data_IF_312933612985
#
_entry.id   IF_312933612985
#
_cell.length_a   1.000
_cell.length_b   1.000
_cell.length_c   1.000
_cell.angle_alpha   90.00
_cell.angle_beta   90.00
_cell.angle_gamma   90.00
#
_symmetry.space_group_name_H-M   'P 1'
#
loop_
_entity.id
_entity.type
_entity.pdbx_description
1 polymer ?
#
# COMPACT_ATOMS: atom_id res chain seq x y z
N UNK A 1 22.12 7.84 1.43
CA UNK A 1 22.00 8.49 0.33
C UNK A 1 20.78 8.59 -0.30
N UNK A 2 20.52 10.25 -0.95
CA UNK A 2 19.10 10.42 -1.27
C UNK A 2 19.03 9.39 -2.48
N UNK A 3 17.58 9.01 -3.15
CA UNK A 3 17.71 8.52 -4.57
C UNK A 3 16.21 8.88 -5.01
N UNK A 4 16.44 10.07 -5.60
CA UNK A 4 15.67 10.84 -5.92
C UNK A 4 14.23 10.11 -6.87
N UNK A 5 14.15 8.57 -7.65
CA UNK A 5 13.27 8.26 -8.16
C UNK A 5 12.26 7.38 -7.30
N UNK A 6 12.88 7.21 -6.07
CA UNK A 6 12.09 6.57 -4.91
C UNK A 6 11.61 8.07 -3.90
N UNK A 7 12.09 9.08 -3.71
CA UNK A 7 11.43 10.39 -3.60
C UNK A 7 10.05 10.92 -4.87
N UNK A 8 10.20 10.97 -6.15
CA UNK A 8 8.79 11.28 -6.98
C UNK A 8 8.41 10.29 -6.96
N UNK A 9 8.26 8.70 -6.85
CA UNK A 9 7.71 7.43 -6.59
C UNK A 9 6.35 7.68 -5.50
N UNK A 10 6.87 8.43 -4.09
CA UNK A 10 6.25 8.51 -3.19
C UNK A 10 5.41 9.47 -2.79
N UNK A 11 5.82 10.61 -3.80
CA UNK A 11 5.48 11.75 -3.77
C UNK A 11 4.12 11.70 -4.71
N UNK A 12 4.04 10.58 -5.81
CA UNK A 12 2.90 10.47 -7.09
C UNK A 12 2.23 9.81 -6.17
N UNK A 13 3.01 8.57 -5.45
CA UNK A 13 1.47 7.76 -4.48
C UNK A 13 0.92 8.64 -3.81
N UNK A 14 1.38 9.48 -2.81
CA UNK A 14 0.69 10.81 -2.07
C UNK A 14 -0.65 11.40 -3.37
N UNK A 15 0.08 12.01 -3.93
CA UNK A 15 -0.60 12.75 -4.61
C UNK A 15 -2.17 11.87 -5.51
N UNK A 16 -1.61 10.56 -5.45
CA UNK A 16 -2.81 9.78 -5.98
C UNK A 16 -4.13 9.25 -4.73
N UNK A 17 -3.51 9.04 -3.13
CA UNK A 17 -4.14 8.72 -1.90
C UNK A 17 -4.77 9.97 -1.83
N UNK A 18 -4.48 11.57 -2.05
CA UNK A 18 -5.11 12.38 -1.69
C UNK A 18 -6.04 12.61 -2.51
N UNK A 19 -6.25 12.07 -3.61
CA UNK A 19 -7.33 12.02 -5.03
C UNK A 19 -8.23 11.25 -4.23
N UNK A 20 -7.84 10.28 -3.39
CA UNK A 20 -8.77 8.93 -3.25
C UNK A 20 -10.05 9.78 -2.20
N UNK A 21 -8.61 10.25 -0.53
CA UNK A 21 -9.16 11.08 0.61
C UNK A 21 -10.32 11.84 -0.46
N UNK A 22 -10.14 12.39 -1.56
CA UNK A 22 -10.98 13.79 -1.62
C UNK A 22 -11.95 13.14 -2.16
N UNK A 23 -12.12 11.85 -2.65
CA UNK A 23 -13.15 11.27 -2.53
C UNK A 23 -14.05 10.38 -1.87
N UNK A 24 -13.51 10.38 -0.72
CA UNK A 24 -14.55 9.92 0.59
C UNK A 24 -15.49 11.19 1.46
N UNK A 25 -17.01 10.83 0.96
CA UNK A 25 -17.69 11.91 1.50
C UNK A 25 -18.03 11.82 3.18
N UNK A 26 -18.72 12.72 3.85
CA UNK A 26 -19.09 12.38 4.86
C UNK A 26 -20.19 11.30 4.78
N UNK A 27 -20.93 11.30 3.95
CA UNK A 27 -22.01 10.76 3.90
C UNK A 27 -22.50 9.65 2.88
N UNK A 28 -21.56 9.42 1.98
CA UNK A 28 -21.57 8.34 0.76
C UNK A 28 -20.42 7.60 1.14
N UNK A 29 -20.48 6.79 1.07
CA UNK A 29 -19.20 5.72 0.45
C UNK A 29 -19.06 5.09 -0.74
N UNK A 30 -17.67 5.35 -1.25
CA UNK A 30 -18.05 4.83 -2.73
C UNK A 30 -17.98 3.27 -3.07
N UNK A 31 -17.96 2.88 -4.16
CA UNK A 31 -18.09 1.21 -4.16
C UNK A 31 -16.39 1.14 -3.60
N UNK A 32 -16.31 0.01 -3.34
CA UNK A 32 -15.15 -0.45 -2.39
C UNK A 32 -14.50 -1.23 -3.59
N UNK A 33 -14.65 -1.95 -4.48
CA UNK A 33 -13.81 -2.69 -5.75
C UNK A 33 -12.77 -1.78 -5.99
N UNK A 34 -13.18 -0.49 -6.74
CA UNK A 34 -12.17 -0.07 -7.73
C UNK A 34 -11.43 1.46 -6.28
N UNK A 35 -11.79 0.99 -5.07
CA UNK A 35 -11.02 1.66 -3.62
C UNK A 35 -9.68 1.00 -3.41
N UNK A 36 -10.05 -0.60 -3.48
CA UNK A 36 -9.40 -1.57 -3.12
C UNK A 36 -8.38 -1.90 -3.93
N UNK A 37 -8.50 -2.04 -5.28
CA UNK A 37 -7.65 -2.06 -6.20
C UNK A 37 -6.72 -1.36 -6.11
N UNK A 38 -6.96 0.02 -6.25
CA UNK A 38 -6.51 1.29 -6.18
C UNK A 38 -5.16 1.08 -4.88
N UNK A 39 -6.15 0.88 -3.64
CA UNK A 39 -4.79 0.78 -2.30
C UNK A 39 -4.10 -0.48 -2.69
N UNK A 40 -4.18 -1.58 -3.31
CA UNK A 40 -3.31 -2.55 -3.63
C UNK A 40 -2.50 -2.19 -4.50
N UNK A 41 -2.81 -1.78 -5.60
CA UNK A 41 -1.70 -1.18 -7.03
C UNK A 41 -0.78 -0.14 -6.27
N UNK A 42 -1.31 0.75 -5.54
CA UNK A 42 -0.32 2.01 -4.66
C UNK A 42 0.88 1.36 -3.87
N UNK A 43 0.17 0.32 -2.70
CA UNK A 43 1.00 -0.24 -2.17
C UNK A 43 2.09 -1.05 -2.68
N UNK A 44 1.58 -2.12 -3.62
CA UNK A 44 2.57 -3.15 -4.76
C UNK A 44 3.72 -1.80 -5.28
N UNK A 45 3.24 -0.86 -5.72
CA UNK A 45 4.45 0.34 -6.11
C UNK A 45 5.00 0.89 -5.42
N UNK A 46 4.62 1.06 -3.89
CA UNK A 46 5.73 1.72 -3.19
C UNK A 46 6.76 0.39 -2.33
N UNK A 47 6.20 -0.58 -2.49
CA UNK A 47 7.02 -1.78 -1.86
C UNK A 47 8.41 -2.04 -3.14
N UNK A 48 7.77 -2.13 -4.28
CA UNK A 48 8.48 -2.67 -5.35
C UNK A 48 9.71 -1.86 -5.68
N UNK A 49 9.12 -0.36 -5.24
CA UNK A 49 10.02 1.12 -5.57
C UNK A 49 11.44 0.62 -4.54
N UNK A 50 10.46 0.27 -3.21
CA UNK A 50 11.80 0.50 -2.14
C UNK A 50 12.82 -0.56 -2.20
N UNK A 51 12.16 -2.02 -2.57
CA UNK A 51 13.11 -2.96 -2.88
C UNK A 51 14.33 -2.61 -3.90
N UNK A 52 13.53 -1.92 -5.38
CA UNK A 52 14.34 -2.06 -6.42
C UNK A 52 15.79 -1.17 -5.54
N UNK A 53 15.00 -0.27 -5.12
CA UNK A 53 15.85 1.34 -4.90
C UNK A 53 17.28 0.35 -3.73
N UNK A 54 16.93 -0.29 -2.92
CA UNK A 54 17.46 -0.68 -1.80
C UNK A 54 18.67 -1.65 -2.29
N UNK A 55 18.67 -2.77 -3.35
CA UNK A 55 19.66 -4.04 -3.24
C UNK A 55 20.00 -3.87 -4.79
N UNK A 56 19.84 -2.92 -5.54
CA UNK A 56 20.01 -3.09 -7.30
C UNK A 56 19.37 -4.05 -7.98
N UNK A 57 18.79 -4.50 -7.25
CA UNK A 57 18.23 -5.96 -8.06
C UNK A 57 16.82 -5.54 -8.22
N UNK A 58 16.29 -5.86 -9.13
CA UNK A 58 14.68 -5.88 -9.30
C UNK A 58 14.02 -6.25 -8.51
N UNK A 59 12.83 -6.08 -8.08
CA UNK A 59 12.13 -6.16 -7.37
C UNK A 59 11.09 -7.20 -8.19
N UNK A 60 10.79 -8.52 -7.03
CA UNK A 60 10.06 -9.58 -7.91
C UNK A 60 9.04 -8.99 -9.02
N UNK A 61 8.86 -9.69 -9.81
CA UNK A 61 7.70 -9.18 -10.68
C UNK A 61 6.34 -10.05 -10.58
N UNK A 62 5.95 -9.69 -9.58
CA UNK A 62 4.28 -10.24 -8.88
C UNK A 62 3.16 -9.02 -8.60
N UNK A 63 2.04 -9.53 -8.90
CA UNK A 63 0.85 -9.08 -8.37
C UNK A 63 0.10 -9.13 -7.16
N UNK A 64 0.90 -10.26 -6.62
CA UNK A 64 0.59 -10.68 -4.96
C UNK A 64 1.48 -9.40 -4.09
N UNK A 65 0.30 -8.74 -3.71
CA UNK A 65 0.86 -8.03 -2.68
C UNK A 65 1.78 -8.77 -1.28
N UNK A 66 1.03 -9.93 -1.13
CA UNK A 66 1.97 -10.68 0.27
C UNK A 66 3.10 -10.95 0.00
N UNK A 67 3.23 -11.36 -1.29
CA UNK A 67 4.82 -11.94 -2.00
C UNK A 67 5.72 -10.65 -1.78
N UNK A 68 5.46 -9.71 -1.93
CA UNK A 68 6.16 -8.84 -1.97
C UNK A 68 6.26 -8.29 -0.74
N UNK A 69 5.54 -8.19 0.37
CA UNK A 69 6.01 -8.06 1.57
C UNK A 69 6.54 -9.14 2.00
N UNK A 70 6.35 -10.22 1.57
CA UNK A 70 7.42 -11.66 2.52
C UNK A 70 8.71 -10.99 1.96
N UNK A 71 9.41 -10.62 1.10
CA UNK A 71 10.76 -9.86 0.53
C UNK A 71 11.21 -9.05 1.40
N UNK A 72 10.05 -7.91 1.53
CA UNK A 72 10.83 -6.78 2.71
C UNK A 72 10.92 -7.48 4.04
N UNK A 73 10.26 -8.33 4.74
CA UNK A 73 9.97 -9.20 5.84
C UNK A 73 11.44 -9.85 6.00
N UNK A 74 12.10 -10.64 4.93
CA UNK A 74 12.93 -11.56 4.85
C UNK A 74 14.25 -11.12 5.06
N UNK A 75 14.05 -9.68 4.19
CA UNK A 75 15.45 -8.92 4.70
C UNK A 75 15.69 -8.20 5.86
N UNK A 76 14.70 -7.90 6.55
CA UNK A 76 14.76 -6.82 7.88
C UNK A 76 13.36 -7.35 8.67
N UNK A 77 13.19 -8.17 9.86
CA UNK A 77 12.04 -8.66 10.25
C UNK A 77 10.79 -7.20 11.19
N UNK A 78 11.55 -6.28 10.82
CA UNK A 78 10.89 -4.12 11.29
C UNK A 78 9.70 -4.56 10.29
N UNK A 79 9.80 -4.71 9.03
CA UNK A 79 8.65 -4.95 8.54
C UNK A 79 7.17 -5.59 8.62
N UNK A 80 7.60 -6.33 9.87
CA UNK A 80 6.15 -7.08 10.36
C UNK A 80 5.09 -5.95 10.86
N UNK A 81 5.44 -4.83 10.70
CA UNK A 81 5.14 -3.83 11.43
C UNK A 81 3.67 -3.71 10.64
N UNK A 82 3.92 -3.91 9.18
CA UNK A 82 2.58 -3.65 8.13
C UNK A 82 2.52 -4.69 7.99
N UNK A 83 2.44 -5.87 8.68
CA UNK A 83 2.05 -7.03 7.93
C UNK A 83 0.63 -7.22 7.99
N UNK A 84 0.20 -6.97 9.14
CA UNK A 84 -1.42 -6.59 8.94
C UNK A 84 -2.11 -5.84 8.04
N UNK A 85 -2.00 -4.57 7.97
CA UNK A 85 -2.37 -3.74 6.75
C UNK A 85 -2.09 -4.37 5.43
N UNK A 86 -0.81 -5.00 4.94
CA UNK A 86 -0.79 -5.91 3.79
C UNK A 86 -2.25 -6.51 3.52
N UNK A 87 -1.81 -7.05 4.80
CA UNK A 87 -3.03 -8.93 4.93
C UNK A 87 -4.46 -8.24 4.91
N UNK A 88 -4.84 -7.60 5.34
CA UNK A 88 -5.95 -6.57 5.45
C UNK A 88 -6.84 -6.17 3.86
N UNK A 89 -5.88 -5.02 3.15
CA UNK A 89 -5.76 -5.21 2.02
C UNK A 89 -6.37 -6.21 1.30
N UNK A 90 -5.43 -7.64 1.19
CA UNK A 90 -6.15 -8.46 0.06
C UNK A 90 -7.05 -9.49 0.53
N UNK A 91 -7.86 -9.40 2.30
CA UNK A 91 -8.77 -9.51 2.67
C UNK A 91 -9.91 -8.96 2.03
N UNK A 92 -10.02 -7.87 1.95
CA UNK A 92 -11.16 -6.95 1.32
C UNK A 92 -11.02 -7.28 -0.01
N UNK A 93 -9.70 -7.40 -0.68
CA UNK A 93 -10.07 -7.64 -2.55
C UNK A 93 -10.82 -9.39 -2.38
N UNK A 94 -9.88 -10.50 -1.52
CA UNK A 94 -10.72 -11.37 -1.52
C UNK A 94 -12.03 -11.59 -1.26
N UNK A 95 -12.67 -11.11 -0.27
CA UNK A 95 -14.22 -10.60 0.21
C UNK A 95 -14.58 -10.39 -1.57
N UNK A 96 -14.34 -9.09 -2.30
CA UNK A 96 -14.74 -8.92 -3.07
C UNK A 96 -14.92 -9.87 -4.46
N UNK A 97 -13.73 -10.38 -4.54
CA UNK A 97 -13.86 -12.04 -5.41
C UNK A 97 -14.55 -12.90 -5.84
N UNK A 98 -14.77 -13.45 -3.81
CA UNK A 98 -15.88 -14.06 -3.69
C UNK A 98 -16.85 -13.96 -3.42
N UNK A 99 -17.61 -12.48 -4.02
CA UNK A 99 -19.22 -12.20 -3.66
C UNK A 99 -19.82 -12.12 -2.59
N UNK A 100 -18.48 -11.74 -1.21
CA UNK A 100 -18.25 -12.14 0.04
C UNK A 100 -18.75 -10.37 0.71
N UNK A 101 -19.75 -9.49 -0.29
CA UNK A 101 -19.36 -7.74 0.53
C UNK A 101 -19.80 -7.59 2.10
N UNK A 102 -20.35 -8.86 2.47
CA UNK A 102 -20.94 -8.75 3.57
C UNK A 102 -19.75 -9.24 4.52
N UNK A 103 -19.26 -9.69 4.51
CA UNK A 103 -17.83 -9.83 5.27
C UNK A 103 -16.67 -8.62 5.19
N UNK A 104 -17.22 -7.64 4.37
CA UNK A 104 -15.78 -6.87 4.90
C UNK A 104 -16.57 -5.57 5.93
N UNK A 105 -15.61 -4.50 6.69
CA UNK A 105 -16.07 -3.68 7.61
C UNK A 105 -17.33 -2.68 7.16
N UNK A 106 -17.62 -1.89 7.94
CA UNK A 106 -18.83 -0.71 7.74
C UNK A 106 -17.44 0.03 7.39
N UNK A 107 -17.63 1.11 5.96
CA UNK A 107 -17.58 1.48 5.23
C UNK A 107 -15.80 1.11 4.89
N UNK A 108 -15.88 -0.30 3.61
CA UNK A 108 -15.12 -0.33 3.38
C UNK A 108 -13.93 0.05 2.52
N UNK A 109 -14.49 1.49 1.92
CA UNK A 109 -13.26 2.05 0.88
C UNK A 109 -12.68 2.62 1.81
N UNK A 110 -13.51 3.68 2.52
CA UNK A 110 -12.54 4.69 3.57
C UNK A 110 -11.62 3.87 4.88
N UNK A 111 -11.96 2.38 4.96
CA UNK A 111 -11.33 1.67 5.66
C UNK A 111 -9.90 1.58 4.73
N UNK A 112 -10.18 0.99 3.35
CA UNK A 112 -8.89 0.68 2.47
C UNK A 112 -7.89 2.02 2.40
N UNK A 113 -8.30 3.44 2.45
CA UNK A 113 -7.92 4.48 1.99
C UNK A 113 -7.07 4.15 3.32
N UNK A 114 -7.68 4.47 4.63
CA UNK A 114 -6.66 4.51 5.98
C UNK A 114 -5.56 3.46 6.08
N UNK A 115 -5.79 2.82 5.40
CA UNK A 115 -4.99 1.37 5.73
C UNK A 115 -3.50 1.71 4.63
N UNK A 116 -4.01 2.28 3.58
CA UNK A 116 -2.75 2.68 2.00
C UNK A 116 -1.99 4.13 3.18
N UNK A 117 -3.29 5.29 3.44
CA UNK A 117 -2.07 6.18 4.12
C UNK A 117 -0.91 5.79 5.37
N UNK A 118 -1.57 5.02 5.90
CA UNK A 118 -0.60 4.60 6.80
C UNK A 118 0.57 3.90 6.40
N UNK A 119 0.31 2.98 5.33
CA UNK A 119 1.60 2.62 4.73
C UNK A 119 2.24 2.82 3.95
N UNK A 120 1.62 4.05 3.55
CA UNK A 120 2.53 5.61 2.71
C UNK A 120 3.54 6.01 3.67
N UNK A 121 2.53 6.46 4.86
CA UNK A 121 3.66 6.99 5.84
C UNK A 121 4.30 6.49 6.33
N UNK A 122 4.35 4.84 7.02
CA UNK A 122 5.54 4.14 7.46
C UNK A 122 6.22 3.95 6.37
N UNK A 123 6.21 3.67 4.87
CA UNK A 123 6.96 3.66 4.05
C UNK A 123 8.05 4.80 3.71
N UNK A 124 7.25 5.89 3.92
CA UNK A 124 7.74 7.04 3.85
C UNK A 124 9.18 7.48 4.50
N UNK A 125 8.38 7.05 6.18
CA UNK A 125 9.48 7.20 7.03
C UNK A 125 10.53 6.80 7.25
N UNK A 126 10.49 5.43 7.00
CA UNK A 126 11.52 4.06 7.05
C UNK A 126 12.51 4.70 5.62
N UNK A 127 11.92 5.17 4.77
CA UNK A 127 13.35 6.04 3.63
C UNK A 127 13.47 7.46 4.06
N UNK A 128 13.32 7.73 4.71
CA UNK A 128 13.61 9.14 5.65
C UNK A 128 14.78 8.92 6.63
N UNK A 129 14.43 7.84 7.32
CA UNK A 129 15.09 7.24 8.49
C UNK A 129 16.52 6.77 7.61
N UNK A 130 16.61 6.16 6.60
CA UNK A 130 17.58 5.62 5.63
C UNK A 130 18.54 6.56 4.94
N UNK A 131 18.08 7.98 5.26
CA UNK A 131 18.64 8.97 3.67
C UNK A 131 18.70 8.86 2.88
N UNK A 132 17.07 8.14 2.34
CA UNK A 132 17.10 8.36 0.69
C UNK A 132 16.54 8.88 0.28
N UNK A 133 15.72 9.97 0.98
CA UNK A 133 14.52 11.12 0.72
C UNK A 133 15.68 12.12 0.69
#
# INVERSE_FOLDING_TARGET
MPQPDLAVLLADVDAEIRMLESGLGDSVEPPPGPVVDAAQALTRRMIAGYLSAATDKMAPASDDLLALWKVLVKGDPAWNTIRDNCRELVYYRNCLDAGRADALPRKPARMAVRTLRHLHLFIKSRCEREGRL
#
